data_IF_427769137494
#
_entry.id   IF_427769137494
#
_cell.length_a   1.000
_cell.length_b   1.000
_cell.length_c   1.000
_cell.angle_alpha   90.00
_cell.angle_beta   90.00
_cell.angle_gamma   90.00
#
_symmetry.space_group_name_H-M   'P 1'
#
loop_
_entity.id
_entity.type
_entity.pdbx_description
1 polymer ?
#
# COMPACT_ATOMS: atom_id res chain seq x y z
N UNK A 1 20.14 -16.27 -6.82
CA UNK A 1 20.33 -15.95 -5.04
C UNK A 1 21.85 -15.34 -4.89
N UNK A 2 22.46 -15.77 -6.15
CA UNK A 2 24.24 -15.06 -5.70
C UNK A 2 24.04 -13.39 -6.41
N UNK A 3 23.17 -12.75 -7.24
CA UNK A 3 23.56 -11.35 -7.73
C UNK A 3 23.20 -10.42 -6.95
N UNK A 4 21.89 -10.60 -5.97
CA UNK A 4 21.64 -9.91 -4.84
C UNK A 4 22.47 -9.56 -3.66
N UNK A 5 22.88 -10.60 -3.41
CA UNK A 5 23.81 -10.31 -1.81
C UNK A 5 23.08 -10.10 -0.92
N UNK A 6 22.08 -10.56 -0.43
CA UNK A 6 20.80 -10.72 0.51
C UNK A 6 21.60 -11.44 1.90
N UNK A 7 21.58 -10.60 2.75
CA UNK A 7 21.85 -11.19 4.13
C UNK A 7 21.27 -12.69 4.66
N UNK A 8 19.53 -12.18 4.35
CA UNK A 8 18.87 -13.43 4.72
C UNK A 8 17.71 -13.27 4.50
N UNK A 9 16.86 -14.48 4.09
CA UNK A 9 15.22 -14.67 3.84
C UNK A 9 14.48 -14.88 4.86
N UNK A 10 13.25 -14.46 5.44
CA UNK A 10 12.34 -14.40 5.77
C UNK A 10 10.53 -15.10 5.59
N UNK A 11 10.76 -16.06 6.01
CA UNK A 11 9.57 -16.15 5.62
C UNK A 11 9.29 -17.42 3.94
N UNK A 12 8.08 -17.94 3.68
CA UNK A 12 8.19 -18.64 2.55
C UNK A 12 7.31 -17.62 1.13
N UNK A 13 8.20 -17.81 0.11
CA UNK A 13 7.64 -17.08 -0.84
C UNK A 13 6.44 -18.39 -1.72
N UNK A 14 5.14 -17.29 -2.17
CA UNK A 14 4.56 -17.99 -2.87
C UNK A 14 4.79 -18.69 -4.09
N UNK A 15 6.05 -18.14 -4.90
CA UNK A 15 6.62 -18.39 -6.04
C UNK A 15 8.07 -18.41 -5.28
N UNK A 16 8.86 -19.49 -5.55
CA UNK A 16 9.98 -20.13 -5.19
C UNK A 16 11.07 -19.47 -6.43
N UNK A 17 10.80 -19.19 -7.03
CA UNK A 17 11.56 -18.85 -8.22
C UNK A 17 11.64 -17.03 -7.89
N UNK A 18 11.03 -16.10 -7.51
CA UNK A 18 10.67 -14.52 -7.87
C UNK A 18 11.98 -14.07 -7.50
N UNK A 19 13.06 -14.55 -6.58
CA UNK A 19 14.63 -13.88 -6.37
C UNK A 19 15.21 -14.06 -7.36
N UNK A 20 14.90 -14.91 -8.52
CA UNK A 20 15.57 -15.34 -9.48
C UNK A 20 15.37 -14.20 -10.61
N UNK A 21 13.89 -14.34 -10.69
CA UNK A 21 13.77 -12.91 -11.79
C UNK A 21 13.07 -12.12 -11.08
N UNK A 22 13.80 -11.27 -9.83
CA UNK A 22 13.23 -10.65 -9.16
C UNK A 22 13.72 -9.23 -10.27
N UNK A 23 13.67 -8.43 -10.28
CA UNK A 23 14.27 -7.10 -10.63
C UNK A 23 14.11 -5.74 -9.22
N UNK A 24 14.92 -4.55 -9.79
CA UNK A 24 15.24 -3.68 -8.10
C UNK A 24 13.87 -3.57 -7.95
N UNK A 25 12.16 -3.32 -8.96
CA UNK A 25 11.30 -2.49 -9.04
C UNK A 25 10.29 -3.97 -7.55
N UNK A 26 11.29 -5.21 -7.42
CA UNK A 26 10.31 -5.83 -6.96
C UNK A 26 10.65 -5.88 -5.55
N UNK A 27 11.80 -4.91 -5.12
CA UNK A 27 12.00 -4.60 -3.99
C UNK A 27 11.60 -3.43 -3.28
N UNK A 28 10.89 -3.71 -1.81
CA UNK A 28 10.36 -2.29 -1.71
C UNK A 28 10.63 -2.16 0.11
N UNK A 29 10.57 -1.47 0.38
CA UNK A 29 10.29 -0.55 1.90
C UNK A 29 8.95 -0.62 2.50
N UNK A 30 8.57 -1.17 3.61
CA UNK A 30 6.87 -0.84 4.22
C UNK A 30 7.40 0.87 4.69
N UNK A 31 6.29 1.75 4.58
CA UNK A 31 6.13 2.63 5.35
C UNK A 31 5.06 2.49 5.92
N UNK A 32 4.52 3.20 7.25
CA UNK A 32 3.38 3.21 8.54
C UNK A 32 2.99 4.62 8.18
N UNK A 33 1.92 4.70 7.36
CA UNK A 33 1.30 5.61 6.89
C UNK A 33 1.03 6.83 8.13
N UNK A 34 1.51 7.83 8.40
CA UNK A 34 1.15 8.84 9.42
C UNK A 34 0.18 10.09 9.03
N UNK A 35 -0.37 10.65 10.36
CA UNK A 35 -1.19 11.88 9.51
C UNK A 35 0.09 12.88 9.27
N UNK A 36 0.03 13.61 8.18
CA UNK A 36 1.05 14.69 7.48
C UNK A 36 1.85 13.79 6.67
N UNK A 37 1.75 12.57 6.26
CA UNK A 37 2.10 12.20 5.08
C UNK A 37 1.62 12.33 3.51
N UNK A 38 2.66 12.63 3.15
CA UNK A 38 1.89 13.24 1.30
C UNK A 38 3.03 12.23 0.49
N UNK A 39 1.85 12.17 -0.80
CA UNK A 39 2.73 10.79 -1.67
C UNK A 39 3.56 12.03 -2.04
N UNK A 40 3.93 12.97 -2.50
CA UNK A 40 4.65 13.64 -2.98
C UNK A 40 5.71 14.33 -2.07
N UNK A 41 5.73 14.02 -0.89
CA UNK A 41 6.87 13.86 0.44
C UNK A 41 7.29 12.63 0.48
N UNK A 42 6.47 11.45 0.31
CA UNK A 42 7.35 10.64 0.48
C UNK A 42 8.25 10.28 -0.94
N UNK A 43 7.61 10.38 -1.78
CA UNK A 43 8.18 10.40 -3.65
C UNK A 43 10.00 11.19 -3.20
N UNK A 44 10.09 12.40 -2.70
CA UNK A 44 10.99 13.12 -2.48
C UNK A 44 12.19 12.57 -1.59
N UNK A 45 11.79 11.86 -0.36
CA UNK A 45 12.08 11.46 0.96
C UNK A 45 12.70 10.12 0.54
N UNK A 46 12.11 9.27 -0.82
CA UNK A 46 13.06 8.36 -1.26
C UNK A 46 13.37 8.21 -2.26
N UNK A 47 13.54 8.90 -2.93
CA UNK A 47 13.95 9.65 -4.26
C UNK A 47 13.33 8.90 -5.89
N UNK A 48 11.94 8.89 -5.77
CA UNK A 48 11.06 7.82 -6.31
C UNK A 48 9.93 8.99 -7.02
N UNK A 49 9.65 8.17 -8.06
CA UNK A 49 8.08 9.30 -8.71
C UNK A 49 7.02 8.83 -7.90
N UNK A 50 5.82 9.63 -7.75
CA UNK A 50 4.63 9.82 -6.98
C UNK A 50 4.33 8.83 -8.03
N UNK A 51 3.91 8.58 -9.45
CA UNK A 51 3.26 7.31 -9.86
C UNK A 51 3.85 5.82 -9.38
N UNK A 52 4.89 5.69 -9.29
CA UNK A 52 5.70 4.80 -9.09
C UNK A 52 5.54 4.20 -7.91
N UNK A 53 5.35 4.97 -6.75
CA UNK A 53 4.35 4.48 -5.90
C UNK A 53 3.18 4.58 -5.83
N UNK A 54 2.42 4.89 -6.23
CA UNK A 54 0.88 4.84 -6.52
C UNK A 54 0.47 3.66 -7.35
N UNK A 55 1.32 3.13 -8.75
CA UNK A 55 1.25 1.78 -9.46
C UNK A 55 1.18 0.99 -8.21
N UNK A 56 2.74 1.01 -7.30
CA UNK A 56 2.99 0.08 -6.85
C UNK A 56 1.78 -0.22 -5.88
N UNK A 57 1.54 0.38 -4.97
CA UNK A 57 0.29 0.65 -4.11
C UNK A 57 -1.55 0.43 -4.44
N UNK A 58 -1.75 0.51 -5.95
CA UNK A 58 -3.36 0.17 -6.70
C UNK A 58 -3.82 1.53 -5.87
N UNK A 59 -2.99 2.83 -6.16
CA UNK A 59 -3.23 3.89 -5.27
C UNK A 59 -4.36 4.75 -6.71
N UNK A 60 -5.30 4.89 -6.64
CA UNK A 60 -6.29 5.70 -7.78
C UNK A 60 -5.95 7.61 -7.62
N UNK A 61 -6.01 7.82 -6.19
CA UNK A 61 -5.84 8.94 -5.97
C UNK A 61 -4.85 9.47 -5.22
N UNK A 62 -4.35 10.51 -4.83
CA UNK A 62 -3.63 11.20 -3.42
C UNK A 62 -4.06 10.76 -2.39
N UNK A 63 -5.43 11.50 -1.61
CA UNK A 63 -6.14 10.90 -0.50
C UNK A 63 -6.16 9.63 -0.04
N UNK A 64 -6.45 8.86 -0.95
CA UNK A 64 -6.34 7.07 -0.86
C UNK A 64 -4.73 6.59 -0.57
N UNK A 65 -3.89 7.30 -0.04
CA UNK A 65 -2.55 7.06 1.03
C UNK A 65 -3.31 7.15 2.43
N UNK A 66 -4.48 7.96 2.72
CA UNK A 66 -4.33 7.89 4.24
C UNK A 66 -5.91 6.72 4.32
N UNK A 67 -6.27 6.43 3.58
CA UNK A 67 -7.02 5.45 3.50
C UNK A 67 -6.20 3.62 4.11
N UNK A 68 -5.15 3.89 4.34
CA UNK A 68 -4.10 2.42 4.36
C UNK A 68 -3.35 2.76 5.77
N UNK A 69 -3.37 1.86 6.23
CA UNK A 69 -2.64 1.39 7.08
C UNK A 69 -0.43 1.55 7.10
N UNK A 70 -0.17 1.08 6.09
CA UNK A 70 0.71 1.05 5.56
C UNK A 70 0.64 0.86 3.82
N UNK A 71 2.23 1.85 3.51
CA UNK A 71 1.91 1.55 1.94
C UNK A 71 3.79 0.98 1.74
N UNK A 72 3.75 0.30 0.37
CA UNK A 72 5.01 0.22 -0.48
C UNK A 72 5.80 1.15 -0.74
N UNK A 73 7.05 1.44 -0.78
CA UNK A 73 8.07 1.80 -1.35
C UNK A 73 9.05 1.61 -2.05
N UNK A 74 8.98 1.85 -2.85
CA UNK A 74 9.66 1.35 -4.12
C UNK A 74 11.53 1.54 -3.78
N UNK A 75 12.70 0.76 -4.11
CA UNK A 75 13.84 0.55 -3.42
C UNK A 75 15.03 1.59 -4.77
N UNK A 76 15.54 2.42 -4.45
CA UNK A 76 16.16 3.73 -5.66
C UNK A 76 17.14 2.85 -6.02
N UNK A 77 18.19 2.27 -5.09
CA UNK A 77 19.57 1.69 -5.50
C UNK A 77 19.03 0.01 -5.33
N UNK A 78 20.34 -1.08 -6.13
CA UNK A 78 20.35 -2.35 -5.64
C UNK A 78 21.59 -2.07 -4.59
N UNK A 79 22.12 -1.22 -4.31
CA UNK A 79 23.37 -1.41 -3.16
C UNK A 79 22.16 -1.42 -1.76
N UNK A 80 21.22 -0.66 -1.70
CA UNK A 80 20.36 -0.94 -0.60
C UNK A 80 19.35 -2.36 -0.32
N UNK A 81 19.97 -2.95 -0.95
CA UNK A 81 19.36 -4.19 -0.70
C UNK A 81 20.42 -5.22 -0.46
N UNK A 82 21.30 -4.80 -1.21
CA UNK A 82 22.88 -5.66 -0.49
C UNK A 82 22.95 -5.76 0.94
N UNK A 83 22.79 -6.82 1.79
CA UNK A 83 22.75 -6.97 3.59
C UNK A 83 21.90 -7.07 3.94
N UNK A 84 20.29 -6.86 3.20
CA UNK A 84 19.24 -6.67 3.96
C UNK A 84 18.71 -8.04 3.78
N UNK A 85 17.89 -8.35 5.00
CA UNK A 85 17.10 -9.23 5.13
C UNK A 85 15.58 -9.10 3.59
N UNK A 86 14.89 -10.22 3.23
CA UNK A 86 14.24 -10.32 2.75
C UNK A 86 12.89 -10.69 3.35
N UNK A 87 11.81 -10.31 3.86
CA UNK A 87 10.38 -10.52 3.76
C UNK A 87 9.57 -10.65 2.53
N UNK A 88 8.84 -12.13 2.54
CA UNK A 88 8.28 -12.15 1.02
C UNK A 88 6.75 -11.60 1.90
N UNK A 89 6.26 -10.61 1.09
CA UNK A 89 5.16 -10.09 1.47
C UNK A 89 4.32 -10.59 0.06
N UNK A 90 2.97 -11.06 0.59
CA UNK A 90 1.96 -10.77 -0.71
C UNK A 90 0.94 -9.81 -0.71
N UNK A 91 0.66 -8.89 -0.77
CA UNK A 91 -0.15 -7.46 -0.77
C UNK A 91 -1.54 -7.69 -1.86
N UNK A 92 -2.31 -8.11 -0.66
CA UNK A 92 -3.71 -8.66 -1.37
C UNK A 92 -4.66 -7.67 -2.03
N UNK A 93 -3.91 -5.95 -1.69
CA UNK A 93 -4.47 -4.84 -2.47
C UNK A 93 -4.18 -5.06 -3.79
N UNK A 94 -2.80 -4.97 -3.92
CA UNK A 94 -2.40 -4.76 -5.30
C UNK A 94 -2.23 -6.19 -6.26
N UNK A 95 -2.48 -7.27 -5.22
CA UNK A 95 -2.81 -8.68 -6.08
C UNK A 95 -0.84 -9.16 -6.28
N UNK A 96 -0.02 -8.64 -5.66
CA UNK A 96 1.78 -9.08 -6.25
C UNK A 96 1.99 -9.09 -5.13
N UNK A 97 3.03 -10.32 -5.47
CA UNK A 97 4.27 -10.69 -4.62
C UNK A 97 5.27 -9.60 -4.04
N UNK A 98 5.94 -8.80 -3.20
CA UNK A 98 6.76 -8.11 -2.56
C UNK A 98 7.86 -8.78 -2.07
N UNK A 99 9.43 -8.07 -2.22
CA UNK A 99 10.08 -8.19 -1.66
C UNK A 99 10.40 -7.22 -0.62
N UNK A 100 10.16 -7.07 0.60
CA UNK A 100 10.18 -6.18 1.83
C UNK A 100 11.43 -6.23 2.36
N UNK A 101 12.08 -5.52 2.30
CA UNK A 101 13.56 -4.91 3.03
C UNK A 101 13.39 -4.99 4.58
N UNK A 102 14.01 -5.72 5.11
CA UNK A 102 14.00 -5.65 6.61
C UNK A 102 15.52 -5.45 7.02
N UNK A 103 15.24 -4.80 8.66
CA UNK A 103 16.58 -4.50 9.01
C UNK A 103 16.52 -5.76 9.99
N UNK A 104 17.97 -6.19 10.48
CA UNK A 104 18.44 -7.30 11.44
C UNK A 104 17.12 -7.69 12.53
N UNK A 105 17.14 -6.28 13.21
CA UNK A 105 16.35 -6.13 14.60
C UNK A 105 14.42 -6.48 13.90
N UNK A 106 13.70 -6.06 12.77
CA UNK A 106 12.91 -6.37 12.31
C UNK A 106 12.53 -7.99 11.23
N UNK A 107 13.34 -8.14 11.04
CA UNK A 107 13.87 -9.92 10.62
C UNK A 107 13.54 -10.86 11.78
N UNK A 108 14.30 -10.14 12.66
CA UNK A 108 14.62 -11.55 14.24
C UNK A 108 13.08 -11.48 14.68
N UNK A 109 12.68 -9.98 14.71
CA UNK A 109 11.16 -10.22 15.07
C UNK A 109 9.81 -10.90 14.49
N UNK A 110 10.18 -10.48 13.28
CA UNK A 110 9.54 -11.21 12.27
C UNK A 110 9.88 -13.10 12.19
N UNK A 111 10.46 -13.69 12.31
CA UNK A 111 10.88 -14.96 12.33
C UNK A 111 10.54 -15.21 13.67
N UNK A 112 10.68 -14.70 14.80
CA UNK A 112 9.21 -14.92 16.39
C UNK A 112 8.10 -15.25 16.16
N UNK A 113 7.78 -13.88 15.48
CA UNK A 113 6.33 -14.15 14.75
C UNK A 113 5.91 -15.27 14.32
N UNK A 114 6.60 -15.74 13.18
CA UNK A 114 5.84 -16.40 12.68
C UNK A 114 5.51 -18.00 13.08
N UNK A 115 7.04 -18.34 14.13
CA UNK A 115 6.97 -19.20 15.10
C UNK A 115 5.99 -19.27 15.86
N UNK A 116 5.63 -18.02 16.42
CA UNK A 116 4.35 -18.04 17.06
C UNK A 116 2.59 -18.14 16.41
N UNK A 117 2.83 -17.83 15.78
CA UNK A 117 1.39 -17.62 14.79
C UNK A 117 1.40 -19.68 14.36
N UNK A 118 2.63 -20.30 14.22
CA UNK A 118 1.83 -21.68 14.04
C UNK A 118 2.04 -22.55 14.83
N UNK A 119 1.70 -21.80 16.15
CA UNK A 119 1.41 -22.47 17.62
C UNK A 119 -0.17 -21.99 17.84
N UNK A 120 -0.57 -21.35 17.33
CA UNK A 120 -2.36 -20.44 17.67
C UNK A 120 -3.58 -20.44 16.96
N UNK A 121 -3.16 -22.17 15.61
CA UNK A 121 -4.05 -21.95 14.87
C UNK A 121 -5.19 -22.87 15.30
N UNK A 122 -6.37 -22.35 16.20
CA UNK A 122 -6.96 -23.07 16.89
C UNK A 122 -8.15 -22.31 17.08
N UNK A 123 -9.35 -22.50 16.70
CA UNK A 123 -10.69 -21.74 16.97
C UNK A 123 -11.32 -20.28 16.42
N UNK A 124 -12.45 -20.27 15.67
CA UNK A 124 -13.70 -20.24 16.02
C UNK A 124 -14.52 -20.27 14.85
N UNK A 125 -15.46 -21.69 14.84
CA UNK A 125 -15.87 -21.75 13.92
C UNK A 125 -17.42 -21.04 14.16
N UNK A 126 -18.16 -19.60 14.11
CA UNK A 126 -19.66 -19.86 14.37
C UNK A 126 -19.80 -18.48 13.86
N UNK A 127 -21.28 -18.71 12.81
CA UNK A 127 -21.82 -17.76 12.25
C UNK A 127 -21.28 -17.39 10.77
N UNK A 128 -21.51 -18.16 9.90
CA UNK A 128 -20.39 -18.06 8.50
C UNK A 128 -21.84 -17.29 7.20
N UNK A 129 -22.96 -17.70 7.62
CA UNK A 129 -24.03 -17.75 7.10
C UNK A 129 -24.70 -16.26 6.54
N UNK A 130 -24.73 -15.62 7.67
CA UNK A 130 -25.62 -14.54 8.03
C UNK A 130 -23.95 -13.41 7.28
N UNK A 131 -23.17 -13.69 8.36
CA UNK A 131 -21.58 -13.24 7.64
C UNK A 131 -21.36 -12.99 6.36
N UNK A 132 -21.81 -14.09 5.53
CA UNK A 132 -21.18 -14.31 3.89
C UNK A 132 -22.43 -13.36 2.97
N UNK A 133 -23.70 -13.82 3.89
CA UNK A 133 -24.37 -12.62 3.03
C UNK A 133 -24.68 -11.10 3.51
N UNK A 134 -23.70 -10.82 4.65
CA UNK A 134 -23.25 -9.33 4.79
C UNK A 134 -22.17 -9.06 4.18
N UNK A 135 -21.24 -9.87 3.92
CA UNK A 135 -20.09 -9.71 3.35
C UNK A 135 -20.14 -9.29 1.30
N UNK A 136 -21.44 -10.20 1.23
CA UNK A 136 -21.68 -9.92 -0.36
C UNK A 136 -22.27 -8.63 -0.77
N UNK A 137 -23.34 -8.63 0.58
CA UNK A 137 -24.52 -6.82 0.66
C UNK A 137 -22.88 -5.78 0.32
N UNK A 138 -22.06 -5.44 1.02
CA UNK A 138 -20.62 -4.84 1.13
C UNK A 138 -19.90 -5.18 -0.05
N UNK A 139 -19.77 -5.76 -0.39
CA UNK A 139 -19.23 -6.15 -1.97
C UNK A 139 -20.06 -5.71 -2.91
N UNK A 140 -21.09 -5.45 -3.25
CA UNK A 140 -21.90 -4.68 -4.38
C UNK A 140 -21.69 -3.41 -3.83
N UNK A 141 -21.67 -2.92 -2.57
CA UNK A 141 -21.60 -1.28 -2.11
C UNK A 141 -20.36 -0.79 -2.31
N UNK A 142 -19.30 -1.48 -2.14
CA UNK A 142 -18.09 -1.29 -2.80
C UNK A 142 -18.08 -1.27 -3.90
N UNK A 143 -18.81 -2.40 -4.94
CA UNK A 143 -18.48 -2.49 -6.34
C UNK A 143 -19.16 -1.07 -6.71
N UNK A 144 -19.92 -0.56 -6.49
CA UNK A 144 -21.03 0.49 -6.86
C UNK A 144 -20.26 1.72 -6.38
N UNK A 145 -19.45 1.86 -5.57
CA UNK A 145 -18.66 3.34 -4.86
C UNK A 145 -17.64 3.36 -5.57
N UNK A 146 -16.89 2.14 -6.24
CA UNK A 146 -16.04 2.63 -6.94
C UNK A 146 -16.24 2.80 -8.41
N UNK A 147 -17.23 2.18 -8.90
CA UNK A 147 -17.92 2.37 -10.05
C UNK A 147 -18.35 4.17 -10.49
N UNK A 148 -18.44 4.41 -9.46
CA UNK A 148 -19.67 5.29 -9.37
C UNK A 148 -18.93 6.96 -9.41
N UNK A 149 -17.91 6.71 -8.56
CA UNK A 149 -16.87 7.78 -8.01
C UNK A 149 -15.38 7.34 -8.47
N UNK A 150 -15.28 5.95 -9.09
CA UNK A 150 -13.71 5.73 -10.21
C UNK A 150 -12.52 5.60 -8.21
N UNK A 151 -13.12 5.00 -7.76
CA UNK A 151 -12.06 4.84 -6.29
C UNK A 151 -11.49 3.45 -6.26
N UNK A 152 -10.02 3.12 -5.60
CA UNK A 152 -10.16 1.98 -5.51
C UNK A 152 -11.12 0.96 -4.15
N UNK A 153 -10.78 -0.02 -4.59
CA UNK A 153 -11.64 -1.31 -4.17
C UNK A 153 -11.43 -1.08 -2.41
N UNK A 154 -10.14 -1.12 -1.58
CA UNK A 154 -9.64 -0.55 -0.61
C UNK A 154 -10.31 0.99 0.49
N UNK A 155 -9.92 2.11 -0.63
CA UNK A 155 -10.66 3.44 0.08
C UNK A 155 -11.77 3.72 -0.24
N UNK A 156 -13.06 2.87 -0.87
CA UNK A 156 -13.88 2.52 -1.09
C UNK A 156 -14.79 1.77 0.55
N UNK A 157 -14.01 1.08 0.69
CA UNK A 157 -13.73 -0.16 2.07
C UNK A 157 -13.71 0.74 3.05
N UNK A 158 -12.76 1.87 3.29
CA UNK A 158 -12.56 2.77 4.56
C UNK A 158 -13.59 3.23 4.73
N UNK A 159 -14.08 4.35 4.21
CA UNK A 159 -15.31 5.25 3.79
C UNK A 159 -16.01 4.83 4.23
N UNK A 160 -16.72 3.50 3.58
CA UNK A 160 -17.89 2.66 3.44
C UNK A 160 -18.08 2.13 5.35
N UNK A 161 -16.78 1.45 5.61
CA UNK A 161 -16.98 0.95 6.94
C UNK A 161 -17.33 2.57 7.97
N UNK A 162 -15.91 2.81 7.88
CA UNK A 162 -16.47 4.25 8.70
C UNK A 162 -18.39 5.01 8.75
N UNK A 163 -18.46 5.11 7.76
CA UNK A 163 -20.09 5.45 7.37
C UNK A 163 -20.84 4.40 8.17
N UNK A 164 -20.40 3.60 8.54
CA UNK A 164 -21.54 2.19 8.90
C UNK A 164 -22.38 1.55 7.66
N UNK A 165 -21.27 1.89 6.62
CA UNK A 165 -21.99 1.12 5.45
C UNK A 165 -23.52 1.82 4.74
N UNK A 166 -23.21 3.16 4.84
CA UNK A 166 -24.28 3.78 4.01
C UNK A 166 -23.46 4.91 3.24
N UNK A 167 -24.04 4.70 1.73
CA UNK A 167 -23.36 5.48 0.71
C UNK A 167 -23.39 6.57 0.93
N UNK A 168 -24.65 7.43 1.37
CA UNK A 168 -24.55 8.75 1.12
C UNK A 168 -23.53 9.62 2.31
N UNK A 169 -23.76 8.81 3.41
CA UNK A 169 -22.57 9.52 4.29
C UNK A 169 -21.20 9.17 4.11
N UNK A 170 -20.79 8.19 3.36
CA UNK A 170 -19.64 7.32 2.47
C UNK A 170 -18.87 8.43 1.76
N UNK A 171 -20.10 9.01 0.66
CA UNK A 171 -20.08 9.83 -0.15
C UNK A 171 -19.88 11.08 0.46
N UNK A 172 -20.44 11.97 1.50
CA UNK A 172 -20.21 13.18 1.92
C UNK A 172 -18.90 12.91 2.82
N UNK A 173 -18.28 12.04 3.50
CA UNK A 173 -17.02 12.08 4.04
C UNK A 173 -15.76 12.34 3.10
N UNK A 174 -16.25 11.35 2.05
CA UNK A 174 -14.87 11.61 0.94
C UNK A 174 -14.85 12.93 0.23
N UNK A 175 -16.19 13.46 -0.27
CA UNK A 175 -15.97 14.87 -0.39
C UNK A 175 -15.89 16.04 0.36
N UNK A 176 -15.42 15.62 1.95
CA UNK A 176 -14.80 16.69 3.11
C UNK A 176 -13.60 16.23 3.05
N UNK A 177 -13.20 15.14 2.38
CA UNK A 177 -11.19 14.97 2.37
C UNK A 177 -10.85 15.83 1.39
N UNK A 178 -11.40 15.22 0.31
CA UNK A 178 -11.45 16.11 -0.58
C UNK A 178 -11.22 17.84 -0.83
N UNK A 179 -12.26 17.96 0.01
CA UNK A 179 -12.11 19.63 -0.14
C UNK A 179 -11.19 20.12 0.75
N UNK A 180 -10.60 19.73 1.84
CA UNK A 180 -9.92 19.66 2.91
C UNK A 180 -8.54 19.77 1.80
N UNK A 181 -8.13 18.42 1.18
CA UNK A 181 -6.90 18.87 0.34
C UNK A 181 -6.90 19.99 -0.13
N UNK A 182 -7.91 20.20 -0.86
CA UNK A 182 -7.94 21.40 -2.00
C UNK A 182 -7.83 22.84 -1.59
N UNK A 183 -7.84 22.72 -0.02
CA UNK A 183 -7.59 24.27 0.89
C UNK A 183 -6.52 23.91 1.90
N UNK A 184 -5.96 22.59 2.22
CA UNK A 184 -4.91 22.38 2.76
C UNK A 184 -3.28 23.20 1.93
N UNK A 185 -2.88 24.45 2.85
CA UNK A 185 -1.73 25.14 2.28
C UNK A 185 -0.46 24.57 2.07
N UNK A 186 -0.58 23.72 0.87
CA UNK A 186 0.60 22.55 0.58
C UNK A 186 0.30 21.55 -0.61
N UNK A 187 -1.21 21.60 -0.54
CA UNK A 187 -1.78 21.17 -2.14
C UNK A 187 -1.74 21.60 -3.23
N UNK A 188 -1.37 23.08 -3.42
CA UNK A 188 -1.60 23.77 -4.54
C UNK A 188 -0.62 24.71 -4.79
N UNK A 189 0.45 24.38 -4.47
CA UNK A 189 2.25 25.06 -5.32
C UNK A 189 3.11 23.94 -5.56
N UNK A 190 3.64 23.76 -7.07
CA UNK A 190 3.63 24.48 -7.95
C UNK A 190 3.30 23.88 -9.28
N UNK A 191 2.16 24.07 -10.29
CA UNK A 191 1.89 24.42 -11.83
C UNK A 191 3.11 24.88 -11.81
N UNK A 192 4.29 23.57 -12.40
CA UNK A 192 5.23 24.66 -13.39
C UNK A 192 3.97 25.66 -14.22
N UNK A 193 4.42 26.78 -14.26
CA UNK A 193 4.43 28.01 -15.17
C UNK A 193 4.83 26.86 -16.68
N UNK A 194 4.14 27.24 -17.97
CA UNK A 194 4.39 25.84 -19.44
C UNK A 194 5.86 27.38 -19.00
N UNK A 195 6.68 26.77 -19.43
CA UNK A 195 8.15 26.98 -19.86
C UNK A 195 8.05 27.44 -20.96
N UNK A 196 8.03 29.25 -20.67
CA UNK A 196 8.51 29.91 -22.04
C UNK A 196 9.52 29.56 -23.08
N UNK A 197 9.31 29.23 -24.50
CA UNK A 197 10.29 29.31 -25.33
C UNK A 197 10.99 29.86 -25.19
N UNK A 198 12.55 29.46 -25.28
CA UNK A 198 13.98 30.04 -25.35
C UNK A 198 13.66 30.90 -26.41
N UNK A 199 13.73 32.24 -26.83
CA UNK A 199 14.07 32.95 -28.19
C UNK A 199 16.06 33.00 -27.86
N UNK A 200 16.92 32.54 -29.11
CA UNK A 200 17.77 33.27 -29.50
C UNK A 200 17.72 34.70 -29.54
#
# INVERSE_FOLDING_TARGET
>A
MQHWRLAGLVGSARNPMILDTAALGHFVRRHVVRRGDTLTGLAVCHGCEVTTIMRLNNLISYHSLHSREDVFLPVASASEVAGCYVLFHYCRIARRELLVLLNEAEAQTARTTMLDAEAGAGGVGGSRLRKAEEEALQGKLVALLCRSRQLDQATAKFYLAEAGWCLKKALALYEQDLQWECRAPGGRRRRRAPLQPLQD
#
